data_IF_842412311926
#
_entry.id   IF_842412311926
#
_cell.length_a   1.000
_cell.length_b   1.000
_cell.length_c   1.000
_cell.angle_alpha   90.00
_cell.angle_beta   90.00
_cell.angle_gamma   90.00
#
_symmetry.space_group_name_H-M   'P 1'
#
loop_
_entity.id
_entity.type
_entity.pdbx_description
1 polymer ?
#
# COMPACT_ATOMS: atom_id res chain seq x y z
N UNK A 1 28.07 -6.39 4.50
CA UNK A 1 26.85 -5.46 3.55
C UNK A 1 25.98 -6.95 3.11
N UNK A 2 25.45 -6.93 4.72
CA UNK A 2 23.85 -7.71 4.48
C UNK A 2 22.77 -6.92 5.41
N UNK A 3 23.43 -6.38 6.49
CA UNK A 3 22.40 -5.74 7.33
C UNK A 3 21.45 -4.68 6.94
N UNK A 4 21.88 -3.77 5.27
CA UNK A 4 21.10 -2.83 4.70
C UNK A 4 20.15 -3.58 3.99
N UNK A 5 19.89 -4.29 3.59
CA UNK A 5 18.94 -5.07 2.81
C UNK A 5 17.61 -5.26 3.29
N UNK A 6 17.82 -5.40 4.46
CA UNK A 6 16.87 -6.03 5.75
C UNK A 6 16.24 -4.66 6.62
N UNK A 7 16.82 -4.04 6.47
CA UNK A 7 15.95 -2.79 7.10
C UNK A 7 15.41 -1.67 5.56
N UNK A 8 16.01 -1.81 4.59
CA UNK A 8 15.37 -1.64 2.71
C UNK A 8 14.42 -1.85 2.72
N UNK A 9 14.04 -3.28 3.43
CA UNK A 9 12.84 -4.47 3.22
C UNK A 9 12.07 -3.72 4.32
N UNK A 10 12.45 -3.44 5.26
CA UNK A 10 11.27 -3.19 6.89
C UNK A 10 10.74 -1.46 6.37
N UNK A 11 11.57 -0.56 5.67
CA UNK A 11 10.73 0.44 5.71
C UNK A 11 9.89 0.90 4.11
N UNK A 12 9.77 -0.39 3.80
CA UNK A 12 9.02 -0.48 2.26
C UNK A 12 7.57 -0.90 2.82
N UNK A 13 7.29 -0.85 4.26
CA UNK A 13 6.02 -1.57 5.00
C UNK A 13 5.78 -3.04 4.76
N UNK A 14 7.17 -3.98 4.28
CA UNK A 14 6.76 -5.24 4.71
C UNK A 14 6.46 -5.60 6.34
N UNK A 15 5.47 -6.09 6.81
CA UNK A 15 5.65 -6.64 8.32
C UNK A 15 6.71 -7.41 8.52
N UNK A 16 6.84 -7.30 9.98
CA UNK A 16 7.97 -8.70 10.40
C UNK A 16 7.53 -9.88 10.15
N UNK A 17 7.01 -10.18 10.69
CA UNK A 17 6.24 -11.89 9.75
C UNK A 17 6.69 -12.03 8.69
N UNK A 18 6.46 -11.10 7.42
CA UNK A 18 7.09 -11.39 6.17
C UNK A 18 8.35 -11.10 6.31
N UNK A 19 9.38 -10.27 6.97
CA UNK A 19 10.83 -10.36 6.96
C UNK A 19 11.16 -11.57 7.77
N UNK A 20 10.89 -12.17 8.44
CA UNK A 20 11.22 -13.32 8.92
C UNK A 20 11.19 -14.87 8.09
N UNK A 21 9.95 -14.78 7.59
CA UNK A 21 9.61 -15.92 6.48
C UNK A 21 10.32 -15.87 5.29
N UNK A 22 10.89 -14.31 4.75
CA UNK A 22 11.71 -13.70 3.73
C UNK A 22 13.28 -14.37 3.98
N UNK A 23 13.96 -14.58 5.18
CA UNK A 23 14.88 -15.23 5.85
C UNK A 23 15.14 -16.34 5.16
N UNK A 24 13.82 -17.52 5.50
CA UNK A 24 14.27 -18.68 5.72
C UNK A 24 14.02 -19.41 4.05
N UNK A 25 13.55 -18.27 3.33
CA UNK A 25 12.77 -18.41 2.07
C UNK A 25 14.40 -18.86 0.53
N UNK A 26 14.26 -19.31 0.00
CA UNK A 26 15.33 -19.75 -1.35
C UNK A 26 15.26 -18.17 -2.31
N UNK A 27 16.15 -17.92 -2.73
CA UNK A 27 16.25 -16.77 -3.56
C UNK A 27 14.94 -16.66 -4.39
N UNK A 28 14.27 -17.67 -5.45
CA UNK A 28 13.48 -17.61 -6.46
C UNK A 28 11.89 -17.86 -5.36
N UNK A 29 11.89 -18.24 -4.60
CA UNK A 29 10.55 -17.68 -3.58
C UNK A 29 10.51 -16.35 -2.69
N UNK A 30 11.87 -15.63 -2.67
CA UNK A 30 11.79 -14.05 -2.03
C UNK A 30 11.47 -13.20 -3.31
N UNK A 31 12.33 -13.05 -4.72
CA UNK A 31 12.00 -12.81 -5.65
C UNK A 31 10.44 -13.19 -5.71
N UNK A 32 9.71 -13.79 -5.83
CA UNK A 32 7.92 -14.11 -5.73
C UNK A 32 7.26 -13.42 -4.35
N UNK A 33 7.66 -12.96 -3.60
CA UNK A 33 7.44 -12.76 -1.89
C UNK A 33 7.50 -11.41 -2.31
N UNK A 34 8.03 -10.94 -2.69
CA UNK A 34 8.67 -9.35 -3.14
C UNK A 34 7.35 -9.05 -4.22
N UNK A 35 7.47 -9.69 -5.41
CA UNK A 35 6.31 -9.32 -6.48
C UNK A 35 5.25 -9.36 -6.00
N UNK A 36 4.44 -10.20 -5.16
CA UNK A 36 3.81 -10.49 -4.49
C UNK A 36 3.17 -9.05 -3.29
N UNK A 37 3.74 -8.68 -2.54
CA UNK A 37 4.00 -7.56 -1.98
C UNK A 37 3.77 -6.68 -2.83
N UNK A 38 4.36 -6.06 -3.94
CA UNK A 38 4.35 -5.05 -4.67
C UNK A 38 3.01 -5.33 -5.23
N UNK A 39 2.77 -5.75 -5.33
CA UNK A 39 0.83 -6.03 -6.23
C UNK A 39 -0.23 -5.89 -4.82
N UNK A 40 -0.03 -6.27 -3.46
CA UNK A 40 -0.94 -5.72 -2.53
C UNK A 40 -0.35 -4.42 -1.98
N UNK A 41 0.70 -3.60 -2.22
CA UNK A 41 1.05 -2.60 -2.15
C UNK A 41 -0.13 -1.68 -3.20
N UNK A 42 0.04 -1.75 -4.91
CA UNK A 42 -0.69 -1.23 -5.71
C UNK A 42 -2.00 -1.21 -5.18
N UNK A 43 -2.78 -2.34 -4.97
CA UNK A 43 -4.14 -3.02 -4.96
C UNK A 43 -4.84 -1.80 -3.52
N UNK A 44 -3.51 -1.83 -2.66
CA UNK A 44 -4.02 -1.03 -1.37
C UNK A 44 -4.11 0.56 -2.17
N UNK A 45 -2.97 1.29 -2.62
CA UNK A 45 -3.25 1.97 -3.27
C UNK A 45 -4.64 2.77 -3.95
N UNK A 46 -4.61 1.27 -5.06
CA UNK A 46 -6.19 1.45 -5.77
C UNK A 46 -6.84 2.14 -5.04
N UNK A 47 -7.48 0.75 -3.59
CA UNK A 47 -8.62 0.83 -2.38
C UNK A 47 -8.56 1.96 -2.34
N UNK A 48 -7.35 2.68 -1.87
CA UNK A 48 -7.34 4.06 -0.58
C UNK A 48 -7.77 5.01 -1.69
N UNK A 49 -7.26 5.48 -3.09
CA UNK A 49 -7.64 6.36 -4.13
C UNK A 49 -8.99 6.10 -4.17
N UNK A 50 -10.26 5.00 -4.64
CA UNK A 50 -11.43 4.77 -4.60
C UNK A 50 -12.12 5.49 -3.64
N UNK A 51 -11.46 4.77 -1.85
CA UNK A 51 -12.44 5.35 -1.04
C UNK A 51 -12.26 7.36 -1.26
N UNK A 52 -10.92 7.93 -1.79
CA UNK A 52 -10.88 9.30 -1.91
C UNK A 52 -11.19 9.80 -3.11
N UNK A 53 -11.90 9.20 -3.82
CA UNK A 53 -12.83 9.76 -4.95
C UNK A 53 -14.15 9.51 -4.19
N UNK A 54 -14.81 8.66 -3.61
CA UNK A 54 -16.19 8.67 -3.16
C UNK A 54 -15.85 9.91 -2.29
N UNK A 55 -15.26 10.05 -1.47
CA UNK A 55 -15.46 11.16 -0.53
C UNK A 55 -14.97 12.67 -1.04
N UNK A 56 -14.46 12.65 -2.47
CA UNK A 56 -14.19 13.94 -3.40
C UNK A 56 -15.55 14.03 -3.78
N UNK A 57 -16.29 13.04 -3.89
CA UNK A 57 -17.54 13.51 -4.76
C UNK A 57 -18.85 13.77 -4.01
N UNK A 58 -18.56 13.59 -2.28
CA UNK A 58 -19.68 13.54 -1.34
C UNK A 58 -19.04 15.18 -1.36
N UNK A 59 -18.04 15.73 -0.66
CA UNK A 59 -17.48 16.75 -0.56
C UNK A 59 -18.32 17.87 -1.48
N UNK A 60 -17.96 17.68 -2.74
CA UNK A 60 -18.15 18.69 -4.11
C UNK A 60 -20.32 18.36 -4.37
N UNK A 61 -20.38 17.74 -3.95
CA UNK A 61 -22.25 17.53 -3.82
C UNK A 61 -22.57 18.08 -2.39
N UNK A 62 -22.05 18.50 -1.24
CA UNK A 62 -22.24 19.10 -0.01
C UNK A 62 -21.98 20.77 -0.25
N UNK A 63 -20.77 21.49 -1.18
CA UNK A 63 -20.52 22.46 -1.35
C UNK A 63 -21.38 22.85 -2.14
N UNK A 64 -21.71 22.00 -3.46
CA UNK A 64 -22.75 22.25 -4.81
C UNK A 64 -24.08 22.99 -3.63
N UNK A 65 -24.51 22.05 -2.97
CA UNK A 65 -26.08 22.37 -2.02
C UNK A 65 -26.10 23.56 -1.17
N UNK A 66 -24.82 23.85 -0.17
CA UNK A 66 -24.84 24.61 0.47
C UNK A 66 -24.50 26.06 -0.53
N UNK A 67 -23.99 26.13 -1.82
CA UNK A 67 -24.15 27.38 -3.16
C UNK A 67 -25.36 27.43 -3.09
N UNK A 68 -26.36 26.57 -4.09
CA UNK A 68 -27.61 26.65 -4.14
C UNK A 68 -28.74 27.36 -2.79
N UNK A 69 -28.31 27.41 -1.48
CA UNK A 69 -29.38 28.10 -0.82
C UNK A 69 -28.41 29.34 -0.28
N UNK A 70 -27.21 29.95 -1.10
CA UNK A 70 -27.16 31.80 -0.88
C UNK A 70 -27.55 32.24 -2.18
#
# INVERSE_FOLDING_TARGET
MASDMWESLADTGCSRDFIEQYRTQTREQQLQSLQRHRRYLLDSIHDKQIQLDRLDYVLYVLRKRGDQRK
#
